data_IF_642496444924
#
_entry.id   IF_642496444924
#
_cell.length_a   1.000
_cell.length_b   1.000
_cell.length_c   1.000
_cell.angle_alpha   90.00
_cell.angle_beta   90.00
_cell.angle_gamma   90.00
#
_symmetry.space_group_name_H-M   'P 1'
#
loop_
_entity.id
_entity.type
_entity.pdbx_description
1 polymer ?
#
# COMPACT_ATOMS: atom_id res chain seq x y z
N UNK A 1 31.76 25.92 21.43
CA UNK A 1 32.07 25.03 20.40
C UNK A 1 31.15 24.57 19.83
N UNK A 2 30.19 25.29 19.57
CA UNK A 2 28.77 25.18 18.59
C UNK A 2 29.32 23.15 18.27
N UNK A 3 28.38 22.54 19.15
CA UNK A 3 28.07 21.27 18.27
C UNK A 3 26.97 20.82 17.14
N UNK A 4 27.53 20.71 16.17
CA UNK A 4 27.23 20.61 14.83
C UNK A 4 26.52 19.44 14.56
N UNK A 5 25.08 19.35 15.68
CA UNK A 5 23.77 18.21 15.75
C UNK A 5 23.54 18.22 13.32
N UNK A 6 25.10 17.13 13.17
CA UNK A 6 24.19 16.49 11.92
C UNK A 6 22.48 16.53 11.58
N UNK A 7 22.15 17.29 11.22
CA UNK A 7 20.97 17.01 10.67
C UNK A 7 20.53 16.07 10.13
N UNK A 8 19.92 14.99 10.47
CA UNK A 8 19.67 13.92 9.57
C UNK A 8 19.02 14.07 8.43
N UNK A 9 19.72 13.69 7.28
CA UNK A 9 18.89 14.11 5.70
C UNK A 9 17.98 12.64 5.82
N UNK A 10 17.29 12.19 6.90
CA UNK A 10 16.13 10.96 6.73
C UNK A 10 14.47 12.49 7.49
N UNK A 11 13.88 11.63 6.44
CA UNK A 11 12.50 12.48 6.72
C UNK A 11 12.29 11.38 8.08
N UNK A 12 11.84 12.34 8.86
CA UNK A 12 10.98 11.33 10.33
C UNK A 12 10.10 10.88 10.25
N UNK A 13 8.88 11.20 9.27
CA UNK A 13 7.93 10.50 8.96
C UNK A 13 7.87 9.21 8.30
N UNK A 14 8.51 9.09 7.06
CA UNK A 14 8.83 8.20 6.49
C UNK A 14 10.11 7.29 6.79
N UNK A 15 11.16 7.64 7.49
CA UNK A 15 12.45 7.09 8.29
C UNK A 15 13.38 7.13 6.60
N UNK A 16 13.22 7.84 5.50
CA UNK A 16 13.96 7.53 4.46
C UNK A 16 14.76 8.96 4.12
N UNK A 17 15.66 8.52 3.65
CA UNK A 17 16.85 9.81 3.03
C UNK A 17 15.68 10.17 1.45
N UNK A 18 16.37 11.28 1.12
CA UNK A 18 16.19 12.06 -0.51
C UNK A 18 16.56 10.77 -1.55
N UNK A 19 17.60 10.52 -1.34
CA UNK A 19 18.09 9.54 -2.16
C UNK A 19 16.84 8.03 -1.89
N UNK A 20 16.77 7.41 -1.14
CA UNK A 20 15.73 5.81 -0.86
C UNK A 20 14.52 6.32 -1.53
N UNK A 21 13.92 7.64 -1.48
CA UNK A 21 12.92 8.26 -1.92
C UNK A 21 12.95 8.38 -3.63
N UNK A 22 13.76 8.73 -3.92
CA UNK A 22 14.06 8.92 -5.29
C UNK A 22 13.60 7.50 -5.83
N UNK A 23 15.06 6.40 -5.42
CA UNK A 23 15.04 5.14 -5.76
C UNK A 23 13.34 4.35 -6.11
N UNK A 24 12.81 4.61 -4.47
CA UNK A 24 11.64 4.15 -4.36
C UNK A 24 10.42 4.64 -5.72
N UNK A 25 10.49 5.96 -5.69
CA UNK A 25 9.59 6.67 -6.81
C UNK A 25 10.24 6.42 -8.54
N UNK A 26 11.53 5.63 -8.58
CA UNK A 26 11.66 5.68 -9.90
C UNK A 26 11.64 3.68 -10.12
N UNK A 27 11.73 3.46 -9.03
CA UNK A 27 11.14 1.68 -9.34
C UNK A 27 9.74 1.64 -9.56
N UNK A 28 9.04 2.43 -8.67
CA UNK A 28 7.49 2.33 -9.05
C UNK A 28 7.14 2.93 -10.19
N UNK A 29 7.50 4.06 -10.81
CA UNK A 29 7.08 4.16 -12.28
C UNK A 29 7.80 3.52 -13.28
N UNK A 30 8.71 2.50 -13.26
CA UNK A 30 9.04 1.45 -14.33
C UNK A 30 7.60 0.46 -14.04
N UNK A 31 7.53 0.18 -13.08
CA UNK A 31 6.79 -0.91 -12.93
C UNK A 31 5.28 -1.22 -13.86
N UNK A 32 5.19 -2.38 -14.88
CA UNK A 32 4.24 -2.63 -15.66
C UNK A 32 2.71 -2.05 -15.07
N UNK A 33 2.03 -1.26 -16.01
CA UNK A 33 0.37 -1.05 -14.83
C UNK A 33 -0.26 -2.23 -14.47
N UNK A 34 0.19 -2.92 -15.31
CA UNK A 34 -1.08 -4.41 -15.08
C UNK A 34 -0.07 -5.13 -13.74
N UNK A 35 1.14 -5.24 -13.64
CA UNK A 35 1.71 -5.96 -11.91
C UNK A 35 1.77 -4.90 -11.14
N UNK A 36 1.28 -3.10 -11.18
CA UNK A 36 0.86 -2.51 -10.19
C UNK A 36 -0.80 -3.22 -9.67
N UNK A 37 -1.39 -3.17 -10.53
CA UNK A 37 -2.28 -4.13 -10.25
C UNK A 37 -3.06 -5.15 -9.48
N UNK A 38 -2.26 -6.03 -10.16
CA UNK A 38 -1.55 -7.64 -9.61
C UNK A 38 -1.50 -7.55 -8.36
N UNK A 39 0.00 -6.51 -7.75
CA UNK A 39 0.48 -6.35 -6.75
C UNK A 39 -0.81 -5.46 -5.79
N UNK A 40 -1.25 -4.44 -6.18
CA UNK A 40 -2.45 -4.35 -5.04
C UNK A 40 -3.23 -5.20 -4.76
N UNK A 41 -3.51 -5.69 -5.76
CA UNK A 41 -5.06 -7.11 -5.24
C UNK A 41 -4.25 -7.81 -4.17
N UNK A 42 -2.75 -8.60 -4.33
CA UNK A 42 -1.94 -9.04 -3.65
C UNK A 42 -2.16 -8.40 -2.29
N UNK A 43 -2.03 -7.55 -2.23
CA UNK A 43 -1.67 -6.56 -1.08
C UNK A 43 -3.44 -6.56 0.17
N UNK A 44 -4.37 -6.41 -0.81
CA UNK A 44 -5.51 -6.36 0.06
C UNK A 44 -5.95 -7.97 -0.02
N UNK A 45 -5.86 -8.82 -0.40
CA UNK A 45 -5.88 -9.75 -0.08
C UNK A 45 -5.19 -10.35 1.15
N UNK A 46 -4.17 -10.25 1.38
CA UNK A 46 -2.85 -10.32 2.64
C UNK A 46 -4.02 -9.69 3.11
N UNK A 47 -4.85 -8.27 3.24
CA UNK A 47 -4.88 -7.60 4.29
C UNK A 47 -6.26 -8.41 4.96
N UNK A 48 -7.20 -8.90 4.26
CA UNK A 48 -8.68 -9.22 4.69
C UNK A 48 -8.55 -10.72 5.02
N UNK A 49 -7.39 -11.31 4.36
CA UNK A 49 -7.47 -13.01 4.85
C UNK A 49 -6.29 -12.90 6.65
N UNK A 50 -5.87 -11.71 6.72
CA UNK A 50 -5.29 -11.25 7.99
C UNK A 50 -6.73 -10.56 9.31
N UNK A 51 -7.18 -9.84 8.40
CA UNK A 51 -8.45 -9.32 9.37
C UNK A 51 -9.45 -9.30 8.51
N UNK A 52 -10.44 -10.49 8.34
CA UNK A 52 -11.74 -9.70 7.54
C UNK A 52 -12.77 -8.79 7.61
N UNK A 53 -12.47 -8.02 8.88
CA UNK A 53 -13.31 -7.13 9.60
C UNK A 53 -13.42 -5.78 8.50
N UNK A 54 -12.09 -5.82 7.82
CA UNK A 54 -11.57 -4.56 7.20
C UNK A 54 -12.14 -4.89 6.14
N UNK A 55 -13.39 -5.85 5.87
CA UNK A 55 -13.94 -5.32 4.77
C UNK A 55 -15.45 -4.54 4.59
N UNK A 56 -15.28 -4.35 5.92
CA UNK A 56 -16.12 -2.58 6.14
C UNK A 56 -15.99 -1.42 6.04
N UNK A 57 -14.55 -1.37 5.51
CA UNK A 57 -14.41 -0.23 4.86
C UNK A 57 -14.42 0.15 3.57
N UNK A 58 -14.77 -0.70 2.72
CA UNK A 58 -15.27 -1.05 1.55
C UNK A 58 -16.75 -1.28 1.28
N UNK A 59 -17.25 -1.35 2.05
CA UNK A 59 -18.82 -2.00 2.52
C UNK A 59 -19.26 -3.25 1.51
N UNK A 60 -18.40 -4.08 2.02
CA UNK A 60 -18.27 -5.24 1.53
C UNK A 60 -18.08 -6.77 3.03
N UNK A 61 -19.04 -6.08 4.37
CA UNK A 61 -18.50 -6.87 5.36
C UNK A 61 -19.89 -8.36 5.34
N UNK A 62 -20.86 -7.94 4.14
CA UNK A 62 -21.95 -8.82 4.35
C UNK A 62 -20.77 -10.16 3.53
N UNK A 63 -19.86 -10.07 2.98
CA UNK A 63 -18.79 -11.06 2.51
C UNK A 63 -17.36 -11.62 3.13
N UNK A 64 -17.76 -11.01 4.61
CA UNK A 64 -16.93 -11.65 5.63
C UNK A 64 -16.92 -13.38 5.14
N UNK A 65 -15.53 -13.85 5.39
CA UNK A 65 -15.68 -15.17 5.56
C UNK A 65 -15.28 -16.12 4.29
N UNK A 66 -15.74 -14.92 3.56
CA UNK A 66 -16.01 -15.67 1.35
C UNK A 66 -14.99 -15.12 0.87
N UNK A 67 -14.53 -15.79 -0.37
CA UNK A 67 -13.96 -15.26 -1.50
C UNK A 67 -14.64 -14.09 -2.80
N UNK A 68 -15.92 -14.26 -2.43
CA UNK A 68 -16.59 -13.47 -3.28
C UNK A 68 -16.41 -11.49 -3.54
N UNK A 69 -15.89 -11.11 -2.39
CA UNK A 69 -15.66 -9.51 -2.46
C UNK A 69 -14.39 -9.46 -3.46
N UNK A 70 -13.40 -10.52 -3.79
CA UNK A 70 -12.26 -10.61 -4.81
C UNK A 70 -13.16 -10.02 -6.55
N UNK A 71 -14.27 -10.84 -6.44
CA UNK A 71 -14.90 -9.91 -7.68
C UNK A 71 -16.00 -8.60 -8.11
N UNK A 72 -15.84 -8.37 -6.65
CA UNK A 72 -16.84 -7.55 -6.30
C UNK A 72 -16.75 -5.86 -6.75
N UNK A 73 -17.76 -4.96 -7.22
CA UNK A 73 -16.97 -3.91 -7.62
C UNK A 73 -16.58 -2.78 -6.70
N UNK A 74 -17.39 -2.63 -5.86
CA UNK A 74 -16.94 -2.11 -4.89
C UNK A 74 -14.72 -2.20 -4.50
N UNK A 75 -14.98 -3.79 -4.29
CA UNK A 75 -13.33 -4.18 -4.41
C UNK A 75 -12.53 -3.86 -5.48
N UNK A 76 -12.69 -3.34 -7.03
CA UNK A 76 -12.26 -3.40 -7.92
C UNK A 76 -12.02 -1.89 -8.27
N UNK A 77 -13.38 -0.89 -7.63
CA UNK A 77 -13.23 0.46 -7.75
C UNK A 77 -12.33 0.96 -6.59
N UNK A 78 -11.89 0.37 -5.30
CA UNK A 78 -11.23 0.43 -4.50
C UNK A 78 -9.32 0.40 -4.86
N UNK A 79 -9.07 -0.79 -5.89
CA UNK A 79 -7.88 -1.13 -5.94
C UNK A 79 -7.58 -0.28 -7.09
N UNK A 80 -8.16 0.64 -8.49
CA UNK A 80 -8.18 1.40 -9.61
C UNK A 80 -7.73 2.63 -8.93
#
# INVERSE_FOLDING_TARGET
MDGTRRRSNICEITGLSAHQKAILTTMWRQLPRALVFDLGKRVFETVFERDPNLLVVINLEHLQCTNQWQEHVNFRTHAQ
#
